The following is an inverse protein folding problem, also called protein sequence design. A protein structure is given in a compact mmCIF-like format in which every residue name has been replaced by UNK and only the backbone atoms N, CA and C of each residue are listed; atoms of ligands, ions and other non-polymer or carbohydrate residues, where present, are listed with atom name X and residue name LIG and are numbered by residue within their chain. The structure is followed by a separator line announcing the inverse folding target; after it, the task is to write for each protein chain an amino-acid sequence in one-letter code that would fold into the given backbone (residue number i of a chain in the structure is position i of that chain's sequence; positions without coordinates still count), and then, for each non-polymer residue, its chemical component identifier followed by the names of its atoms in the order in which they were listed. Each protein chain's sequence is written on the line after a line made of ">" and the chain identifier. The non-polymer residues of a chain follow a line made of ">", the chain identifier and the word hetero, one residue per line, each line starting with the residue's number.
data_IF_952274768672
#
_entry.id   IF_952274768672
#
_cell.length_a   1.000
_cell.length_b   1.000
_cell.length_c   1.000
_cell.angle_alpha   90.00
_cell.angle_beta   90.00
_cell.angle_gamma   90.00
#
_symmetry.space_group_name_H-M   'P 1'
#
loop_
_entity.id
_entity.type
_entity.pdbx_description
1 polymer ?
#
# COMPACT_ATOMS: atom_id res chain seq x y z
N UNK A 1 12.29 30.11 39.00
CA UNK A 1 13.44 30.31 37.64
C UNK A 1 12.97 28.58 37.60
N UNK A 2 13.51 28.17 38.16
CA UNK A 2 13.52 26.32 37.57
C UNK A 2 12.26 25.52 37.79
N UNK A 3 11.20 26.08 38.35
CA UNK A 3 9.81 25.51 37.84
C UNK A 3 9.47 26.39 36.29
N UNK A 4 9.80 27.30 36.18
CA UNK A 4 8.99 28.02 34.77
C UNK A 4 9.92 27.60 33.83
N UNK A 5 11.66 26.88 33.82
CA UNK A 5 11.80 26.04 33.19
C UNK A 5 11.66 24.96 33.16
N UNK A 6 10.99 24.21 33.59
CA UNK A 6 10.58 22.60 33.64
C UNK A 6 9.39 22.53 33.10
N UNK A 7 8.52 23.64 33.49
CA UNK A 7 6.88 23.89 32.65
C UNK A 7 7.45 24.34 31.08
N UNK A 8 8.49 24.86 30.99
CA UNK A 8 8.32 25.40 29.23
C UNK A 8 9.06 24.26 28.50
N UNK A 9 9.79 23.47 29.04
CA UNK A 9 10.17 22.11 28.80
C UNK A 9 8.99 21.19 28.64
N UNK A 10 8.79 20.90 29.39
CA UNK A 10 7.41 20.26 29.30
C UNK A 10 6.05 20.43 28.00
N UNK A 11 6.40 21.52 27.97
CA UNK A 11 5.23 22.37 26.91
C UNK A 11 5.96 22.37 25.57
N UNK A 12 7.42 22.13 25.55
CA UNK A 12 7.96 21.92 24.27
C UNK A 12 7.91 20.63 23.97
N UNK A 13 8.27 19.46 25.02
CA UNK A 13 7.86 18.06 24.70
C UNK A 13 6.47 17.72 23.81
N UNK A 14 5.40 18.09 24.83
CA UNK A 14 4.14 18.17 24.64
C UNK A 14 3.65 18.67 23.03
N UNK A 15 4.43 19.78 22.39
CA UNK A 15 4.13 19.82 20.81
C UNK A 15 4.90 19.38 20.20
N UNK A 16 5.96 18.47 20.33
CA UNK A 16 6.77 17.43 19.49
C UNK A 16 5.66 16.05 20.02
N UNK A 17 4.60 16.13 20.60
CA UNK A 17 3.61 14.85 20.36
C UNK A 17 2.50 16.03 19.44
N UNK A 18 2.41 15.72 18.46
CA UNK A 18 1.80 16.18 17.38
C UNK A 18 1.22 15.00 16.88
N UNK A 19 0.21 14.29 17.47
CA UNK A 19 -1.20 13.51 16.51
C UNK A 19 -0.62 13.92 14.80
N UNK A 20 -0.01 12.23 14.26
CA UNK A 20 0.20 12.45 12.56
C UNK A 20 -1.20 12.23 12.45
N UNK A 21 -2.17 13.75 11.86
CA UNK A 21 -2.85 14.07 11.10
C UNK A 21 -3.29 13.30 10.03
N UNK A 22 -4.28 12.18 10.31
CA UNK A 22 -4.71 11.26 9.49
C UNK A 22 -4.92 11.92 7.79
N UNK A 23 -4.37 11.81 7.18
CA UNK A 23 -3.97 11.98 5.85
C UNK A 23 -5.57 12.17 4.94
N UNK A 24 -6.30 10.94 5.13
CA UNK A 24 -7.75 10.84 5.18
C UNK A 24 -8.16 9.77 5.91
N UNK A 25 -9.36 9.50 5.44
CA UNK A 25 -9.93 8.46 6.22
C UNK A 25 -10.98 7.56 5.13
N UNK A 26 -10.35 6.23 5.36
CA UNK A 26 -11.00 5.08 4.08
C UNK A 26 -12.55 5.19 3.79
N UNK A 27 -13.41 5.39 3.22
CA UNK A 27 -14.77 5.95 3.22
C UNK A 27 -15.50 4.36 2.45
N UNK A 28 -14.58 3.75 1.39
CA UNK A 28 -14.85 2.44 0.50
C UNK A 28 -13.75 1.55 0.07
N UNK A 29 -13.81 0.34 0.64
CA UNK A 29 -12.71 -0.76 0.46
C UNK A 29 -13.19 -1.52 -1.29
N UNK A 30 -12.26 -1.38 -2.15
CA UNK A 30 -12.53 -2.59 -3.21
C UNK A 30 -11.56 -3.51 -3.40
N UNK A 31 -12.54 -4.88 -3.53
CA UNK A 31 -11.43 -5.71 -3.00
C UNK A 31 -11.38 -6.66 -4.78
N UNK A 32 -10.28 -6.56 -5.27
CA UNK A 32 -9.81 -7.26 -6.44
C UNK A 32 -9.30 -8.58 -5.98
N UNK A 33 -9.74 -9.94 -6.64
CA UNK A 33 -8.74 -11.20 -6.79
C UNK A 33 -8.33 -10.73 -8.10
N UNK A 34 -6.99 -10.59 -7.90
CA UNK A 34 -6.08 -10.35 -9.42
C UNK A 34 -5.38 -12.02 -9.82
N UNK A 35 -5.15 -12.04 -10.91
CA UNK A 35 -3.82 -12.93 -11.30
C UNK A 35 -2.66 -12.35 -12.43
N UNK A 36 -1.41 -12.73 -11.80
CA UNK A 36 -1.04 -11.40 -12.39
C UNK A 36 0.93 -12.72 -12.46
N UNK A 37 1.72 -12.03 -13.62
CA UNK A 37 3.05 -12.17 -13.70
C UNK A 37 4.47 -11.48 -13.25
N UNK A 38 4.90 -11.31 -12.59
CA UNK A 38 6.21 -10.94 -12.24
C UNK A 38 6.42 -10.36 -13.74
N UNK A 39 7.03 -10.77 -14.34
CA UNK A 39 7.93 -10.80 -15.48
C UNK A 39 7.07 -11.39 -16.78
N UNK A 40 7.60 -10.64 -18.13
CA UNK A 40 6.98 -11.22 -19.02
C UNK A 40 7.09 -13.28 -19.58
N UNK A 41 8.45 -13.37 -19.37
CA UNK A 41 8.74 -14.80 -19.62
C UNK A 41 8.33 -15.58 -18.60
N UNK A 42 7.54 -15.67 -17.67
CA UNK A 42 7.14 -15.77 -16.31
C UNK A 42 5.90 -17.04 -17.08
N UNK A 43 6.25 -18.43 -16.75
CA UNK A 43 5.53 -19.67 -17.55
C UNK A 43 3.64 -19.04 -16.95
N UNK A 44 3.65 -19.13 -15.76
CA UNK A 44 2.83 -19.39 -14.36
C UNK A 44 2.15 -18.15 -13.75
N UNK A 45 1.17 -18.03 -13.64
CA UNK A 45 0.46 -16.84 -12.99
C UNK A 45 0.40 -17.18 -11.37
N UNK A 46 0.51 -15.95 -10.59
CA UNK A 46 0.39 -16.18 -9.22
C UNK A 46 -1.22 -15.63 -9.37
N UNK A 47 -1.83 -15.87 -7.99
CA UNK A 47 -3.10 -15.16 -7.59
C UNK A 47 -2.47 -14.18 -6.43
N UNK A 48 -3.11 -13.01 -6.24
CA UNK A 48 -3.12 -11.97 -5.06
C UNK A 48 -4.96 -11.84 -4.81
N UNK A 49 -5.19 -11.14 -3.41
CA UNK A 49 -6.22 -10.09 -3.29
C UNK A 49 -5.55 -8.70 -2.75
N UNK A 50 -5.93 -7.93 -3.69
CA UNK A 50 -5.94 -6.61 -3.65
C UNK A 50 -6.68 -5.82 -3.75
N UNK A 51 -6.27 -4.57 -2.91
CA UNK A 51 -7.04 -3.79 -2.05
C UNK A 51 -7.29 -2.43 -2.70
N UNK A 52 -8.31 -1.91 -2.88
CA UNK A 52 -8.56 -0.01 -3.53
C UNK A 52 -9.30 0.37 -2.27
N UNK A 53 -8.36 1.03 -1.20
CA UNK A 53 -8.54 2.06 -0.42
C UNK A 53 -9.28 3.26 -0.98
N UNK A 54 -10.30 4.10 -0.76
CA UNK A 54 -11.12 4.98 -1.23
C UNK A 54 -11.17 6.20 -0.07
N UNK A 55 -10.63 7.14 0.38
CA UNK A 55 -10.95 8.21 1.16
C UNK A 55 -11.88 9.31 0.11
N UNK A 56 -11.57 10.85 1.03
CA UNK A 56 -12.21 11.20 0.61
C UNK A 56 -11.70 12.45 -0.57
N UNK A 57 -10.13 12.67 -0.30
CA UNK A 57 -9.19 13.52 -1.04
C UNK A 57 -8.54 12.40 -1.76
N UNK A 58 -8.15 10.69 -1.22
CA UNK A 58 -7.35 9.88 -1.64
C UNK A 58 -7.18 8.72 -1.91
N UNK A 59 -6.46 7.60 -2.68
CA UNK A 59 -6.73 6.32 -2.29
C UNK A 59 -5.48 5.87 -2.39
N UNK A 60 -5.45 4.21 -2.37
CA UNK A 60 -4.34 3.63 -1.81
C UNK A 60 -4.54 2.07 -2.68
N UNK A 61 -4.23 1.57 -3.33
CA UNK A 61 -4.19 0.20 -4.44
C UNK A 61 -2.72 -0.40 -3.88
N UNK A 62 -2.91 -1.70 -2.58
CA UNK A 62 -2.14 -3.03 -2.46
C UNK A 62 -2.32 -4.20 -2.22
N UNK A 63 -1.46 -5.19 -2.19
CA UNK A 63 -1.74 -6.43 -1.94
C UNK A 63 -2.31 -6.54 -0.28
N UNK A 64 -3.24 -7.03 -0.17
CA UNK A 64 -3.91 -7.37 0.78
C UNK A 64 -2.75 -8.06 1.87
N UNK A 65 -2.55 -9.52 0.88
CA UNK A 65 -1.47 -10.38 1.13
C UNK A 65 0.16 -10.14 1.65
N UNK A 66 0.93 -9.11 1.11
CA UNK A 66 1.80 -8.27 1.14
C UNK A 66 1.81 -7.67 2.68
N UNK A 67 0.85 -6.80 3.22
CA UNK A 67 0.09 -6.18 4.26
C UNK A 67 0.30 -7.24 5.01
N UNK A 68 -0.10 -8.26 5.30
CA UNK A 68 0.28 -9.69 6.18
C UNK A 68 1.17 -9.83 6.63
N UNK A 69 1.42 -10.19 5.15
CA UNK A 69 3.28 -10.52 5.67
C UNK A 69 3.99 -9.96 6.25
N UNK A 70 4.14 -8.57 6.04
CA UNK A 70 4.80 -7.77 6.63
C UNK A 70 4.04 -7.38 8.13
N UNK A 71 2.99 -7.52 8.85
CA UNK A 71 2.53 -7.74 9.85
C UNK A 71 2.79 -9.10 10.66
N UNK A 72 2.78 -10.02 10.07
CA UNK A 72 3.58 -11.48 10.62
C UNK A 72 5.27 -11.24 10.49
N UNK A 73 6.29 -10.50 9.66
CA UNK A 73 7.69 -10.35 9.30
C UNK A 73 7.61 -9.79 10.86
N UNK A 74 7.39 -8.42 11.24
CA UNK A 74 7.56 -7.56 12.21
C UNK A 74 6.99 -8.32 13.27
N UNK A 75 5.76 -9.11 13.98
CA UNK A 75 5.68 -10.03 14.80
C UNK A 75 6.83 -10.80 15.18
N UNK A 76 7.37 -11.48 14.08
CA UNK A 76 8.01 -12.88 14.11
C UNK A 76 9.63 -12.02 14.53
N UNK A 77 9.86 -10.90 14.12
CA UNK A 77 11.04 -9.62 14.38
C UNK A 77 11.22 -9.84 15.60
N UNK A 78 9.85 -9.24 16.68
CA UNK A 78 10.28 -8.70 17.67
C UNK A 78 9.63 -9.79 18.49
N UNK A 79 9.77 -10.75 18.51
CA UNK A 79 9.71 -12.20 19.86
C UNK A 79 10.76 -13.11 19.24
N UNK A 80 11.28 -13.06 17.91
CA UNK A 80 12.95 -13.92 17.92
C UNK A 80 14.05 -13.60 18.29
N UNK A 81 14.61 -14.15 19.32
CA UNK A 81 15.82 -13.86 19.56
C UNK A 81 16.90 -14.83 18.94
N UNK A 82 16.23 -15.56 18.40
CA UNK A 82 17.44 -17.23 17.27
C UNK A 82 16.71 -16.75 16.28
N UNK A 83 17.90 -16.47 15.10
CA UNK A 83 18.04 -15.95 13.82
C UNK A 83 17.28 -16.68 12.97
N UNK A 84 18.09 -18.26 13.66
CA UNK A 84 17.25 -19.69 12.35
C UNK A 84 16.10 -19.46 12.23
N UNK A 85 15.27 -19.49 13.62
CA UNK A 85 13.67 -19.18 13.41
C UNK A 85 13.00 -18.21 12.54
N UNK A 86 13.32 -16.78 12.21
CA UNK A 86 13.13 -15.62 11.69
C UNK A 86 13.87 -16.24 10.02
N UNK A 87 14.64 -16.67 9.92
CA UNK A 87 15.63 -17.09 8.31
C UNK A 87 14.19 -18.14 7.79
N UNK A 88 13.68 -19.60 8.63
CA UNK A 88 12.95 -20.49 8.28
C UNK A 88 11.36 -19.75 7.90
N UNK A 89 11.01 -18.48 8.60
CA UNK A 89 9.76 -17.94 8.53
C UNK A 89 9.42 -17.29 7.11
N UNK A 90 10.65 -16.45 6.67
CA UNK A 90 10.93 -15.97 5.40
C UNK A 90 11.17 -16.85 4.82
N UNK A 91 11.70 -17.86 4.83
CA UNK A 91 11.62 -19.20 3.20
C UNK A 91 10.36 -20.09 3.26
N UNK A 92 9.88 -19.66 4.01
CA UNK A 92 8.45 -20.24 4.08
C UNK A 92 7.41 -19.51 3.49
N UNK A 93 7.62 -17.98 3.40
CA UNK A 93 6.52 -17.27 3.38
C UNK A 93 7.24 -16.85 1.92
N UNK A 94 8.76 -16.15 1.42
CA UNK A 94 8.80 -15.53 0.56
C UNK A 94 8.22 -16.21 -1.07
N UNK A 95 8.94 -15.23 -1.92
CA UNK A 95 8.11 -15.35 -3.56
C UNK A 95 6.58 -14.98 -3.46
N UNK A 96 5.94 -15.98 -4.57
CA UNK A 96 4.47 -15.47 -4.84
C UNK A 96 3.70 -15.79 -3.63
N UNK A 97 4.22 -16.39 -2.44
CA UNK A 97 3.18 -16.65 -1.22
C UNK A 97 3.30 -15.23 -0.41
N UNK A 98 3.99 -14.36 -0.21
CA UNK A 98 3.83 -12.78 -0.01
C UNK A 98 2.88 -12.14 -0.77
N UNK A 99 2.46 -12.35 -2.16
CA UNK A 99 1.61 -11.33 -2.56
C UNK A 99 2.67 -10.16 -2.85
N UNK A 100 1.93 -9.50 -3.83
CA UNK A 100 2.70 -8.12 -4.62
C UNK A 100 3.06 -6.81 -3.49
N UNK A 101 4.12 -6.47 -3.79
CA UNK A 101 5.05 -5.61 -3.01
C UNK A 101 4.50 -3.83 -3.53
N UNK A 102 4.35 -4.10 -4.98
CA UNK A 102 4.31 -2.92 -5.64
C UNK A 102 3.02 -2.64 -4.85
N UNK A 103 2.71 -0.69 -4.66
CA UNK A 103 1.85 0.09 -4.43
C UNK A 103 1.32 1.30 -5.05
N UNK A 104 -0.02 1.83 -5.30
CA UNK A 104 -0.18 3.26 -5.50
C UNK A 104 -1.08 3.79 -4.59
N UNK A 105 -0.27 5.49 -4.66
CA UNK A 105 -1.04 6.01 -3.60
C UNK A 105 -1.49 7.19 -4.74
N UNK A 106 -2.55 7.79 -4.78
CA UNK A 106 -3.26 8.79 -5.43
C UNK A 106 -3.46 9.87 -4.15
N UNK A 107 -2.91 11.33 -4.98
CA UNK A 107 -3.29 12.37 -3.87
C UNK A 107 -1.96 12.44 -2.91
N UNK A 108 -1.21 11.68 -3.04
CA UNK A 108 -0.45 11.13 -1.77
C UNK A 108 1.21 11.03 -1.95
N UNK A 109 2.22 12.05 -1.57
CA UNK A 109 2.25 12.97 -0.57
C UNK A 109 1.08 14.03 -1.14
N UNK A 110 1.16 14.47 -2.40
CA UNK A 110 0.77 15.58 -2.77
C UNK A 110 -0.73 15.63 -3.70
N UNK A 111 -1.18 16.45 -3.68
CA UNK A 111 -2.64 16.53 -4.21
C UNK A 111 -2.23 16.77 -6.03
N UNK A 112 -2.62 15.59 -6.73
CA UNK A 112 -2.40 15.62 -8.21
C UNK A 112 -1.30 14.77 -8.65
N UNK A 113 -1.03 14.14 -7.89
CA UNK A 113 -0.10 13.30 -8.72
C UNK A 113 -0.36 11.27 -8.21
N UNK A 114 0.15 10.84 -8.69
CA UNK A 114 0.26 9.02 -8.51
C UNK A 114 1.99 8.90 -8.17
N UNK A 115 1.54 8.28 -6.63
CA UNK A 115 3.22 8.03 -5.88
C UNK A 115 3.17 6.64 -6.07
N UNK A 116 4.20 5.46 -6.33
CA UNK A 116 4.48 4.22 -6.88
C UNK A 116 5.63 3.86 -5.66
N UNK A 117 5.45 2.70 -5.38
CA UNK A 117 6.15 2.15 -4.05
C UNK A 117 6.36 0.76 -4.24
N UNK A 118 8.07 -0.03 -4.87
CA UNK A 118 7.88 -1.06 -5.33
C UNK A 118 9.22 -1.51 -4.50
N UNK A 119 9.83 -3.19 -4.13
CA UNK A 119 10.35 -3.31 -3.41
C UNK A 119 11.40 -4.87 -4.38
N UNK A 120 12.08 -3.74 -4.92
CA UNK A 120 12.99 -4.30 -6.19
C UNK A 120 14.09 -5.17 -5.51
N UNK A 121 14.64 -5.44 -4.58
CA UNK A 121 15.35 -6.36 -4.25
C UNK A 121 15.92 -6.24 -2.87
N UNK A 122 15.74 -7.15 -1.97
CA UNK A 122 16.08 -7.46 -0.19
C UNK A 122 16.39 -5.84 0.40
N UNK A 123 15.56 -4.97 0.78
CA UNK A 123 15.85 -3.87 1.02
C UNK A 123 15.91 -2.59 0.22
N UNK A 124 16.26 -3.04 -0.59
CA UNK A 124 16.04 -1.55 -1.84
C UNK A 124 14.40 -1.67 -2.24
N UNK A 125 13.90 -0.33 -1.50
CA UNK A 125 12.95 0.24 -2.01
C UNK A 125 12.55 1.39 -3.20
N UNK A 126 11.90 1.02 -3.65
CA UNK A 126 11.80 2.37 -4.76
C UNK A 126 10.55 2.83 -5.02
N UNK A 127 10.69 4.25 -5.24
CA UNK A 127 10.02 5.28 -5.15
C UNK A 127 9.79 6.28 -6.27
N UNK A 128 8.35 6.39 -6.95
CA UNK A 128 8.40 7.43 -8.50
C UNK A 128 6.99 8.26 -8.13
N UNK A 129 7.59 9.49 -8.10
CA UNK A 129 6.01 10.38 -8.87
C UNK A 129 5.91 10.85 -10.12
N UNK A 130 4.71 10.71 -10.18
CA UNK A 130 3.98 11.08 -11.77
C UNK A 130 2.61 12.08 -10.95
N UNK A 131 2.66 13.05 -12.50
CA UNK A 131 1.15 13.80 -12.39
C UNK A 131 0.18 12.38 -12.94
N UNK A 132 -0.98 13.04 -11.87
CA UNK A 132 -2.03 11.94 -12.82
C UNK A 132 -2.12 12.49 -14.59
N UNK A 133 -1.85 11.24 -15.38
CA UNK A 133 -2.29 11.43 -16.61
C UNK A 133 -3.71 11.74 -17.43
N UNK A 134 -3.98 12.54 -17.94
CA UNK A 134 -5.18 12.73 -18.60
C UNK A 134 -5.02 11.62 -20.03
N UNK A 135 -6.22 10.61 -19.55
CA UNK A 135 -6.02 8.77 -20.14
C UNK A 135 -7.45 9.44 -21.28
N UNK A 136 -6.88 9.32 -22.33
CA UNK A 136 -8.29 9.68 -23.27
C UNK A 136 -8.49 7.90 -24.39
N UNK A 137 -9.88 7.86 -22.80
CA UNK A 137 -10.54 6.85 -23.01
C UNK A 137 -11.98 6.68 -23.45
N UNK A 138 -12.20 6.32 -25.00
CA UNK A 138 -13.10 5.94 -25.79
C UNK A 138 -14.33 4.51 -24.87
N UNK A 139 -15.55 5.49 -25.25
CA UNK A 139 -16.62 4.45 -24.67
C UNK A 139 -16.79 3.39 -25.63
N UNK A 140 -17.00 2.03 -25.31
CA UNK A 140 -16.90 1.09 -26.13
C UNK A 140 -18.07 0.33 -25.71
N UNK A 141 -18.55 -0.50 -27.14
CA UNK A 141 -19.76 -1.06 -26.58
C UNK A 141 -19.61 -2.31 -25.68
N UNK A 142 -20.82 -2.26 -24.48
CA UNK A 142 -20.76 -3.49 -23.55
C UNK A 142 -20.49 -2.96 -22.27
N UNK A 143 -22.12 -2.59 -21.78
CA UNK A 143 -22.55 -2.55 -20.21
C UNK A 143 -22.24 -3.84 -19.32
N UNK A 144 -22.21 -3.42 -18.05
CA UNK A 144 -22.48 -5.03 -17.32
C UNK A 144 -22.82 -4.01 -15.54
N UNK A 145 -23.06 -5.47 -14.89
CA UNK A 145 -23.42 -4.61 -13.89
C UNK A 145 -22.28 -5.07 -12.97
N UNK A 146 -21.87 -4.90 -12.37
CA UNK A 146 -20.44 -5.19 -11.23
C UNK A 146 -20.93 -5.01 -9.79
N UNK A 147 -21.25 -6.08 -8.60
CA UNK A 147 -21.77 -6.02 -7.56
C UNK A 147 -22.83 -4.75 -7.31
N UNK A 148 -23.96 -4.86 -8.23
CA UNK A 148 -24.80 -4.05 -8.08
C UNK A 148 -24.68 -3.21 -9.02
N UNK A 149 -23.43 -2.13 -9.52
CA UNK A 149 -22.96 -0.98 -9.67
C UNK A 149 -23.07 -0.91 -11.51
N UNK A 150 -24.17 -0.01 -11.92
CA UNK A 150 -23.74 0.05 -13.46
C UNK A 150 -22.41 0.41 -13.79
N UNK A 151 -22.05 -0.49 -14.94
CA UNK A 151 -20.41 -0.28 -15.31
C UNK A 151 -20.40 -0.35 -16.92
N UNK A 152 -19.88 0.78 -17.40
CA UNK A 152 -19.32 1.09 -18.61
C UNK A 152 -18.32 0.61 -19.31
N UNK A 153 -17.59 0.12 -20.38
CA UNK A 153 -16.92 -0.39 -20.77
C UNK A 153 -15.95 0.84 -21.62
N UNK A 154 -14.40 1.14 -21.27
CA UNK A 154 -13.67 2.17 -22.17
C UNK A 154 -12.62 1.26 -22.43
N UNK A 155 -11.57 1.96 -23.96
CA UNK A 155 -10.68 1.75 -24.49
C UNK A 155 -10.22 2.51 -24.44
N UNK A 156 -8.50 2.64 -24.35
CA UNK A 156 -7.20 3.51 -24.38
C UNK A 156 -6.63 3.17 -25.74
#
# INVERSE_FOLDING_TARGET
>A
MKILFSLLTFCLFASCVHSQEAVDTVSVRVQYRALYKHTQEQKEAYDDINLLDIGRHSSRFYSQRFEQFLYQRDSVKSVNTDPMSYLQFLANTFGSKKGREYEVYKHIPQRGTLTYTDVVHNDFSFCYEESIPTFSWELAEGDTIIIGYPCHKAVC
#
